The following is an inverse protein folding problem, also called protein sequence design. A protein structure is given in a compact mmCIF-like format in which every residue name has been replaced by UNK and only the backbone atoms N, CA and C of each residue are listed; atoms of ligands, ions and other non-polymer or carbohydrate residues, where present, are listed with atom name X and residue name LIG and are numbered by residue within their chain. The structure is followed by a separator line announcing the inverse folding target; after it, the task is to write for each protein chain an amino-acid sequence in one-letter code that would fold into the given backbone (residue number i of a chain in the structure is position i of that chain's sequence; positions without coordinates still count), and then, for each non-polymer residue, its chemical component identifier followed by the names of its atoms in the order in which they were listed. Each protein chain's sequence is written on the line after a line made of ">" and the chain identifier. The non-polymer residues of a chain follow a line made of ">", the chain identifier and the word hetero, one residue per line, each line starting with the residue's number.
data_IF_038230775741
#
_entry.id   IF_038230775741
#
_cell.length_a   1.000
_cell.length_b   1.000
_cell.length_c   1.000
_cell.angle_alpha   90.00
_cell.angle_beta   90.00
_cell.angle_gamma   90.00
#
_symmetry.space_group_name_H-M   'P 1'
#
loop_
_entity.id
_entity.type
_entity.pdbx_description
1 polymer ?
#
# COMPACT_ATOMS: atom_id res chain seq x y z
N UNK A 1 -25.69 -38.27 -52.18
CA UNK A 1 -24.73 -37.45 -52.13
C UNK A 1 -26.11 -36.08 -51.51
N UNK A 2 -25.84 -35.32 -50.91
CA UNK A 2 -24.51 -35.12 -49.68
C UNK A 2 -26.03 -33.89 -48.93
N UNK A 3 -25.35 -34.60 -47.17
CA UNK A 3 -25.57 -33.79 -46.23
C UNK A 3 -24.56 -32.94 -45.67
N UNK A 4 -25.02 -31.85 -45.87
CA UNK A 4 -24.33 -30.76 -45.50
C UNK A 4 -23.58 -30.62 -44.18
N UNK A 5 -22.19 -31.05 -44.05
CA UNK A 5 -22.16 -31.12 -42.79
C UNK A 5 -21.51 -29.40 -42.15
N UNK A 6 -22.17 -29.14 -41.27
CA UNK A 6 -22.24 -27.95 -40.36
C UNK A 6 -20.35 -28.11 -39.79
N UNK A 7 -19.71 -27.36 -40.12
CA UNK A 7 -18.27 -27.46 -39.45
C UNK A 7 -18.28 -26.48 -38.13
N UNK A 8 -17.62 -27.61 -37.50
CA UNK A 8 -17.00 -27.10 -35.93
C UNK A 8 -17.55 -26.66 -35.01
N UNK A 9 -17.88 -27.25 -33.75
CA UNK A 9 -19.08 -27.22 -32.63
C UNK A 9 -17.72 -27.03 -31.56
N UNK A 10 -16.26 -26.42 -32.08
CA UNK A 10 -15.35 -25.89 -31.23
C UNK A 10 -15.14 -24.91 -30.98
N UNK A 11 -15.60 -24.07 -30.66
CA UNK A 11 -15.26 -22.55 -30.56
C UNK A 11 -16.23 -21.97 -28.95
N UNK A 12 -15.93 -23.39 -28.12
CA UNK A 12 -16.87 -22.58 -27.09
C UNK A 12 -15.88 -23.38 -25.55
N UNK A 13 -14.80 -24.18 -26.16
CA UNK A 13 -14.31 -25.02 -24.60
C UNK A 13 -13.30 -24.63 -23.95
N UNK A 14 -12.42 -23.52 -24.68
CA UNK A 14 -11.31 -23.28 -23.79
C UNK A 14 -11.43 -22.17 -22.60
N UNK A 15 -11.58 -22.88 -21.72
CA UNK A 15 -11.47 -21.92 -20.18
C UNK A 15 -10.59 -20.65 -20.53
N UNK A 16 -10.40 -19.49 -20.17
CA UNK A 16 -9.67 -18.12 -20.44
C UNK A 16 -7.98 -18.22 -19.75
N UNK A 17 -7.18 -18.35 -20.60
CA UNK A 17 -5.49 -18.83 -19.89
C UNK A 17 -5.64 -17.90 -18.89
N UNK A 18 -5.19 -19.20 -17.78
CA UNK A 18 -4.75 -18.22 -16.72
C UNK A 18 -3.73 -17.89 -16.93
N UNK A 19 -3.40 -16.51 -17.03
CA UNK A 19 -1.93 -15.75 -17.21
C UNK A 19 -1.18 -16.06 -15.81
N UNK A 20 -0.03 -17.21 -16.08
CA UNK A 20 0.65 -17.63 -15.64
C UNK A 20 1.15 -16.10 -14.95
N UNK A 21 1.44 -14.98 -15.48
CA UNK A 21 1.78 -13.91 -14.72
C UNK A 21 0.83 -13.68 -13.89
N UNK A 22 -0.50 -13.73 -14.11
CA UNK A 22 -1.18 -13.19 -12.40
C UNK A 22 -1.32 -14.07 -11.53
N UNK A 23 -1.02 -15.30 -11.88
CA UNK A 23 -0.76 -16.16 -10.25
C UNK A 23 0.58 -16.07 -10.01
N UNK A 24 1.73 -15.51 -10.58
CA UNK A 24 3.00 -15.55 -9.93
C UNK A 24 2.62 -14.43 -9.18
N UNK A 25 2.33 -13.19 -9.66
CA UNK A 25 1.86 -12.15 -8.72
C UNK A 25 1.28 -11.97 -8.25
N UNK A 26 0.29 -12.95 -7.37
CA UNK A 26 -0.96 -13.40 -6.83
C UNK A 26 0.30 -14.03 -5.26
N UNK A 27 1.07 -15.19 -6.01
CA UNK A 27 1.71 -15.81 -4.96
C UNK A 27 2.92 -14.85 -4.34
N UNK A 28 3.75 -14.13 -5.25
CA UNK A 28 4.28 -12.73 -5.03
C UNK A 28 3.92 -11.84 -3.36
N UNK A 29 2.68 -11.59 -4.53
CA UNK A 29 1.76 -10.77 -3.55
C UNK A 29 1.91 -11.49 -1.64
N UNK A 30 1.04 -12.83 -2.00
CA UNK A 30 0.91 -12.94 -0.51
C UNK A 30 2.34 -13.42 -0.06
N UNK A 31 3.20 -13.85 -0.09
CA UNK A 31 4.67 -14.08 0.29
C UNK A 31 5.20 -12.37 0.58
N UNK A 32 4.76 -11.48 0.26
CA UNK A 32 5.25 -10.38 0.27
C UNK A 32 4.28 -9.73 1.47
N UNK A 33 3.09 -9.91 1.68
CA UNK A 33 2.29 -9.89 2.94
C UNK A 33 2.85 -10.61 4.13
N UNK A 34 2.94 -11.96 4.11
CA UNK A 34 3.38 -12.51 5.00
C UNK A 34 4.63 -12.24 5.80
N UNK A 35 6.01 -12.14 4.86
CA UNK A 35 7.13 -11.69 5.11
C UNK A 35 6.77 -9.60 5.97
N UNK A 36 6.42 -9.14 5.37
CA UNK A 36 5.74 -7.23 6.12
C UNK A 36 5.32 -7.92 7.59
N UNK A 37 4.42 -8.70 7.68
CA UNK A 37 3.99 -9.02 8.70
C UNK A 37 4.77 -10.02 9.69
N UNK A 38 5.44 -10.64 9.14
CA UNK A 38 6.89 -10.98 9.62
C UNK A 38 7.60 -9.88 10.84
N UNK A 39 7.88 -9.17 9.96
CA UNK A 39 9.00 -8.12 10.33
C UNK A 39 8.01 -7.04 11.36
N UNK A 40 7.17 -6.70 10.53
CA UNK A 40 6.23 -5.70 12.13
C UNK A 40 6.36 -6.75 13.17
N UNK A 41 5.84 -8.19 13.27
CA UNK A 41 6.08 -8.72 14.31
C UNK A 41 6.92 -9.04 15.15
N UNK A 42 8.27 -8.83 14.73
CA UNK A 42 9.56 -8.87 15.22
C UNK A 42 9.78 -7.65 15.76
N UNK A 43 9.59 -6.49 15.15
CA UNK A 43 9.83 -5.62 15.44
C UNK A 43 9.48 -5.26 16.77
N UNK A 44 7.80 -5.59 16.89
CA UNK A 44 6.90 -5.27 17.97
C UNK A 44 7.48 -6.01 19.47
N UNK A 45 7.89 -7.40 18.77
CA UNK A 45 8.35 -8.05 19.87
C UNK A 45 9.28 -7.54 20.60
N UNK A 46 10.70 -7.15 19.52
CA UNK A 46 11.65 -6.74 20.41
C UNK A 46 11.81 -5.42 20.62
N UNK A 47 10.74 -4.46 20.62
CA UNK A 47 10.28 -3.25 20.80
C UNK A 47 9.90 -3.62 22.54
N UNK A 48 8.72 -4.24 23.04
CA UNK A 48 8.00 -4.78 24.17
C UNK A 48 9.23 -5.46 24.92
N UNK A 49 10.15 -6.31 24.11
CA UNK A 49 11.71 -6.69 25.32
C UNK A 49 12.55 -5.71 25.70
N UNK A 50 12.81 -5.01 24.97
CA UNK A 50 13.73 -3.78 25.35
C UNK A 50 12.94 -2.66 26.64
N UNK A 51 11.36 -2.64 26.61
CA UNK A 51 10.69 -2.02 27.38
C UNK A 51 10.84 -2.68 28.45
N UNK A 52 10.37 -3.80 28.18
CA UNK A 52 10.71 -4.78 29.64
C UNK A 52 12.09 -4.23 30.38
N UNK A 53 13.07 -5.10 29.65
CA UNK A 53 14.30 -5.26 30.43
C UNK A 53 14.57 -3.21 30.94
N UNK A 54 14.51 -2.15 30.39
CA UNK A 54 14.34 -0.96 30.89
C UNK A 54 13.79 -0.81 32.05
N UNK A 55 12.61 -1.48 32.08
CA UNK A 55 12.12 -1.45 33.77
C UNK A 55 12.52 -2.47 34.41
N UNK A 56 13.31 -3.38 34.17
CA UNK A 56 13.58 -3.60 35.53
C UNK A 56 15.10 -3.15 35.93
N UNK A 57 15.54 -2.24 34.70
CA UNK A 57 16.78 -1.50 35.22
C UNK A 57 16.32 -0.50 36.27
N UNK A 58 15.27 0.17 36.24
CA UNK A 58 14.74 1.00 36.60
C UNK A 58 14.04 0.52 37.88
N UNK A 59 14.22 1.72 39.52
CA UNK A 59 14.14 1.67 40.72
C UNK A 59 12.63 1.42 40.67
N UNK A 60 11.81 1.72 39.96
CA UNK A 60 10.04 1.81 40.04
C UNK A 60 9.03 1.09 41.12
N UNK A 61 8.76 1.48 41.34
CA UNK A 61 7.32 0.49 42.37
C UNK A 61 6.66 -0.16 41.08
N UNK A 62 6.16 -1.54 41.48
CA UNK A 62 5.83 -2.08 40.59
C UNK A 62 4.76 -2.11 39.96
N UNK A 63 3.98 -1.09 40.77
CA UNK A 63 2.62 -0.37 40.20
C UNK A 63 2.80 0.40 39.12
N UNK A 64 3.58 1.46 39.35
CA UNK A 64 4.50 2.56 37.80
C UNK A 64 4.89 1.49 36.89
N UNK A 65 5.31 0.19 37.02
CA UNK A 65 5.90 -0.24 35.83
C UNK A 65 4.57 -1.10 35.13
N UNK A 66 3.50 -1.27 36.07
CA UNK A 66 2.10 -2.01 35.06
C UNK A 66 1.75 -1.09 34.63
N UNK A 67 1.43 0.41 34.79
CA UNK A 67 0.79 1.34 34.04
C UNK A 67 1.82 2.07 33.02
N UNK A 68 3.11 1.92 32.87
CA UNK A 68 4.24 1.75 31.69
C UNK A 68 3.69 0.59 30.87
N UNK A 69 3.55 -0.18 31.16
CA UNK A 69 3.10 -1.75 30.35
C UNK A 69 2.01 -1.20 29.93
N UNK A 70 0.78 -0.79 30.43
CA UNK A 70 -0.68 -0.71 30.27
C UNK A 70 -0.64 0.09 29.48
N UNK A 71 0.28 1.30 29.26
CA UNK A 71 0.18 2.13 28.58
C UNK A 71 0.29 2.53 27.25
N UNK A 72 1.94 1.50 27.15
CA UNK A 72 2.32 0.82 25.68
C UNK A 72 1.38 -0.10 25.16
N UNK A 73 0.90 -1.06 25.88
CA UNK A 73 -0.70 -2.25 25.06
C UNK A 73 -1.23 -1.45 24.30
N UNK A 74 -1.71 -0.31 25.58
CA UNK A 74 -3.15 0.48 24.28
C UNK A 74 -2.11 1.29 23.23
N UNK A 75 -1.18 2.26 23.31
CA UNK A 75 -0.41 2.70 21.94
C UNK A 75 -0.22 1.74 21.28
N UNK A 76 -0.09 0.45 21.30
CA UNK A 76 0.65 -0.52 20.23
C UNK A 76 -1.05 -1.13 19.78
N UNK A 77 -2.06 -1.24 20.59
CA UNK A 77 -3.12 -1.55 19.68
C UNK A 77 -4.12 -0.58 18.84
N UNK A 78 -3.99 0.90 19.87
CA UNK A 78 -3.97 2.31 18.53
C UNK A 78 -3.65 2.03 17.57
N UNK A 79 -2.12 1.64 17.45
CA UNK A 79 -1.22 1.84 16.63
C UNK A 79 -1.35 0.57 15.06
N UNK A 80 -2.19 -0.19 15.79
CA UNK A 80 -2.64 -1.70 14.70
C UNK A 80 -4.11 -1.10 14.31
N UNK A 81 -4.83 -0.73 15.33
CA UNK A 81 -6.41 -0.06 14.62
C UNK A 81 -5.77 0.83 13.14
N UNK A 82 -5.21 2.06 13.36
CA UNK A 82 -4.72 2.59 12.70
C UNK A 82 -4.28 2.46 11.36
N UNK A 83 -3.13 1.53 11.34
CA UNK A 83 -2.48 0.58 10.08
C UNK A 83 -3.30 -0.33 9.27
N UNK A 84 -4.94 -0.44 9.85
CA UNK A 84 -5.98 -1.13 9.26
C UNK A 84 -7.13 -0.35 8.56
N UNK A 85 -6.59 0.95 8.88
CA UNK A 85 -7.90 1.89 7.72
C UNK A 85 -7.02 1.81 7.07
N UNK A 86 -8.37 1.75 5.42
CA UNK A 86 -8.21 1.97 4.16
C UNK A 86 -7.72 3.00 3.82
N UNK A 87 -7.36 4.06 3.65
CA UNK A 87 -6.51 5.41 3.07
C UNK A 87 -7.35 5.41 1.56
N UNK A 88 -7.76 6.24 1.38
CA UNK A 88 -8.91 6.73 0.12
C UNK A 88 -8.85 8.52 -0.19
N UNK A 89 -9.35 8.48 -1.18
CA UNK A 89 -9.24 9.81 -1.98
C UNK A 89 -9.62 11.01 -0.74
N UNK A 90 -11.01 10.00 -0.05
CA UNK A 90 -12.05 11.01 1.04
C UNK A 90 -10.93 11.81 2.24
N UNK A 91 -9.92 11.03 2.44
CA UNK A 91 -9.48 11.45 3.36
C UNK A 91 -8.15 12.99 3.19
N UNK A 92 -8.42 12.78 1.68
CA UNK A 92 -7.52 13.71 1.53
C UNK A 92 -8.62 15.58 1.25
N UNK A 93 -7.97 16.68 1.32
CA UNK A 93 -8.52 17.87 0.96
C UNK A 93 -7.43 18.16 0.10
N UNK A 94 -7.98 18.74 -1.53
CA UNK A 94 -7.43 19.57 -2.41
C UNK A 94 -6.96 20.62 -2.40
N UNK A 95 -5.56 21.09 -2.02
CA UNK A 95 -6.11 22.71 -2.29
C UNK A 95 -5.39 23.05 -3.74
N UNK A 96 -4.35 22.53 -4.87
CA UNK A 96 -3.66 22.88 -5.76
C UNK A 96 -3.07 22.23 -6.57
N UNK A 97 -3.73 22.26 -7.75
CA UNK A 97 -2.59 21.96 -8.88
C UNK A 97 -1.36 22.48 -9.02
N UNK A 98 -0.41 21.38 -8.51
CA UNK A 98 1.12 21.81 -8.99
C UNK A 98 2.22 21.61 -10.32
N UNK A 99 1.42 20.55 -10.98
CA UNK A 99 1.84 20.19 -11.56
C UNK A 99 1.07 19.52 -12.40
N UNK A 100 1.28 19.21 -13.97
CA UNK A 100 0.59 18.44 -15.06
C UNK A 100 1.58 17.03 -15.95
N UNK A 101 1.46 16.38 -15.70
CA UNK A 101 2.03 15.35 -16.34
C UNK A 101 1.39 14.93 -17.81
N UNK A 102 2.00 13.80 -18.15
CA UNK A 102 1.70 12.97 -19.50
C UNK A 102 0.41 11.91 -19.00
N UNK A 103 -0.02 11.57 -18.06
CA UNK A 103 -0.14 10.23 -17.64
C UNK A 103 -2.03 11.02 -16.21
N UNK A 104 -1.37 12.45 -16.15
CA UNK A 104 -2.45 12.85 -15.21
C UNK A 104 -1.95 13.94 -14.79
N UNK A 105 -1.91 14.34 -13.17
CA UNK A 105 -2.18 16.07 -12.23
C UNK A 105 -1.42 15.63 -11.18
N UNK A 106 -0.58 16.85 -10.79
CA UNK A 106 0.05 16.41 -9.08
C UNK A 106 -1.29 17.85 -8.34
N UNK A 107 -1.27 17.29 -7.47
CA UNK A 107 -1.97 18.26 -7.13
C UNK A 107 -1.60 18.48 -4.84
N UNK A 108 -1.42 19.16 -4.84
CA UNK A 108 -1.17 19.77 -3.84
C UNK A 108 -2.13 19.41 -2.66
N UNK A 109 -1.97 18.21 -1.97
CA UNK A 109 -3.32 17.67 -0.92
C UNK A 109 -3.15 18.06 0.72
N UNK A 110 -4.35 18.32 1.51
CA UNK A 110 -3.81 17.83 2.87
C UNK A 110 -4.85 16.51 3.46
N UNK A 111 -4.43 16.17 4.36
CA UNK A 111 -4.84 14.96 5.42
C UNK A 111 -5.42 15.60 6.19
N UNK A 112 -6.89 14.95 6.12
CA UNK A 112 -7.65 15.69 6.99
C UNK A 112 -7.38 15.36 8.51
N UNK A 113 -6.83 14.27 8.67
CA UNK A 113 -6.85 13.92 10.00
C UNK A 113 -5.59 14.31 11.19
N UNK A 114 -3.98 14.42 9.88
CA UNK A 114 -3.54 14.84 10.61
C UNK A 114 -3.17 16.31 10.04
N UNK A 115 -3.85 16.95 9.27
CA UNK A 115 -3.51 18.08 8.77
C UNK A 115 -2.58 18.22 7.53
N UNK A 116 -1.21 17.26 7.49
CA UNK A 116 -0.18 16.94 6.79
C UNK A 116 -0.43 17.47 5.30
N UNK A 117 0.53 18.46 5.22
CA UNK A 117 0.46 19.08 3.42
C UNK A 117 1.21 17.31 2.85
N UNK A 118 0.78 17.00 1.65
CA UNK A 118 1.58 16.14 0.74
C UNK A 118 1.04 16.49 -0.92
N UNK A 119 1.82 16.22 -1.74
CA UNK A 119 1.83 15.36 -3.21
C UNK A 119 0.95 14.08 -3.48
N UNK A 120 -0.41 15.07 -4.38
CA UNK A 120 -0.95 13.27 -4.79
C UNK A 120 -1.00 13.49 -6.34
N UNK A 121 -0.08 12.81 -6.91
CA UNK A 121 0.04 12.21 -8.36
C UNK A 121 -1.49 11.31 -8.43
N UNK A 122 -2.30 12.35 -9.32
CA UNK A 122 -3.69 11.26 -9.67
C UNK A 122 -3.16 11.14 -11.15
N UNK A 123 -3.17 9.63 -11.78
CA UNK A 123 -3.01 9.10 -12.78
C UNK A 123 -4.22 8.32 -13.85
N UNK A 124 -4.96 8.81 -14.75
CA UNK A 124 -5.70 7.86 -15.27
C UNK A 124 -5.67 6.14 -15.82
N UNK A 125 -6.12 5.42 -15.38
CA UNK A 125 -5.78 4.11 -15.68
C UNK A 125 -6.04 3.80 -16.86
N UNK A 126 -6.88 4.97 -17.89
CA UNK A 126 -7.19 4.24 -19.15
C UNK A 126 -6.41 4.55 -19.87
N UNK A 127 -6.09 6.33 -19.57
CA UNK A 127 -4.59 6.57 -19.83
C UNK A 127 -3.41 6.17 -20.33
N UNK A 128 -3.14 5.38 -18.98
CA UNK A 128 -2.11 4.47 -18.69
C UNK A 128 -2.35 3.24 -19.73
N UNK A 129 -2.80 3.00 -19.80
CA UNK A 129 -3.59 1.54 -20.23
C UNK A 129 -3.20 1.37 -21.59
N UNK A 130 -3.88 2.62 -22.25
CA UNK A 130 -3.93 3.33 -23.81
C UNK A 130 -2.39 3.59 -24.42
N UNK A 131 -1.32 4.06 -23.39
CA UNK A 131 -0.12 4.23 -23.62
C UNK A 131 0.96 2.72 -23.25
N UNK A 132 0.41 1.84 -22.88
CA UNK A 132 1.03 0.78 -22.60
C UNK A 132 2.00 1.27 -21.13
N UNK A 133 2.10 1.92 -20.75
CA UNK A 133 3.38 2.35 -19.45
C UNK A 133 2.80 1.60 -18.02
N UNK A 134 2.05 0.93 -18.17
CA UNK A 134 1.58 -0.14 -16.98
C UNK A 134 3.17 -0.54 -15.81
N UNK A 135 3.71 -0.85 -16.66
CA UNK A 135 4.97 -1.54 -16.19
C UNK A 135 6.30 -0.53 -15.59
N UNK A 136 5.99 0.84 -15.97
CA UNK A 136 7.02 2.37 -15.94
C UNK A 136 6.56 2.59 -14.47
N UNK A 137 4.80 2.99 -14.34
CA UNK A 137 4.53 3.17 -12.93
C UNK A 137 4.38 2.13 -11.65
N UNK A 138 4.63 0.59 -12.21
CA UNK A 138 5.07 -0.24 -11.49
C UNK A 138 6.25 0.26 -10.75
N UNK A 139 7.43 0.33 -11.72
CA UNK A 139 9.04 0.16 -11.46
C UNK A 139 8.83 1.73 -10.34
N UNK A 140 8.24 2.93 -11.21
CA UNK A 140 8.20 4.30 -10.52
C UNK A 140 7.82 4.24 -8.99
N UNK A 141 6.73 3.48 -8.27
CA UNK A 141 5.88 2.79 -7.25
C UNK A 141 7.27 2.30 -6.72
N UNK A 142 7.72 1.12 -7.08
CA UNK A 142 8.95 0.73 -6.52
C UNK A 142 9.88 1.25 -6.00
N UNK A 143 10.52 1.85 -6.62
CA UNK A 143 11.61 2.80 -6.43
C UNK A 143 11.42 4.09 -5.55
N UNK A 144 10.20 4.61 -5.28
CA UNK A 144 9.50 5.70 -4.04
C UNK A 144 9.23 4.63 -2.99
N UNK A 145 9.02 3.68 -2.73
CA UNK A 145 8.41 2.72 -1.67
C UNK A 145 9.90 2.30 -1.01
N UNK A 146 11.10 2.36 -1.45
CA UNK A 146 12.35 1.80 -1.48
C UNK A 146 13.47 3.18 -0.95
N UNK A 147 13.26 4.37 -1.19
CA UNK A 147 13.18 5.49 -0.70
C UNK A 147 13.46 5.62 0.87
N UNK A 148 14.52 5.83 1.69
CA UNK A 148 14.47 5.98 2.77
C UNK A 148 15.35 7.00 3.12
N UNK A 149 15.93 8.09 1.93
CA UNK A 149 16.60 8.87 2.50
C UNK A 149 16.39 9.92 2.35
N UNK A 150 17.05 10.99 3.35
CA UNK A 150 16.63 12.89 3.50
C UNK A 150 16.00 13.55 2.17
N UNK A 151 17.30 12.87 1.33
CA UNK A 151 17.40 13.63 -0.33
C UNK A 151 16.36 13.39 -1.29
N UNK A 152 15.62 11.97 -0.81
CA UNK A 152 14.98 11.49 -1.77
C UNK A 152 13.56 11.47 -1.38
N UNK A 153 12.30 12.34 -2.21
CA UNK A 153 10.99 11.62 -1.70
C UNK A 153 10.79 10.07 -1.69
N UNK A 154 9.96 10.25 -0.28
CA UNK A 154 9.38 8.66 -0.41
C UNK A 154 8.32 8.88 -0.16
N UNK A 155 7.29 7.54 -0.82
CA UNK A 155 6.09 7.46 -1.06
C UNK A 155 5.01 7.24 0.67
N UNK A 156 4.43 8.17 0.38
CA UNK A 156 3.08 7.79 2.06
C UNK A 156 2.29 6.50 2.18
N UNK A 157 1.50 7.04 0.78
CA UNK A 157 0.61 6.21 0.44
C UNK A 157 0.13 6.13 -0.76
N UNK A 158 -0.43 4.85 -1.25
CA UNK A 158 -1.23 4.29 -2.45
C UNK A 158 -2.09 3.63 -2.48
N UNK A 159 -3.00 4.42 -3.37
CA UNK A 159 -4.56 3.51 -3.20
C UNK A 159 -4.98 4.15 -4.56
N UNK A 160 -6.18 3.54 -5.01
CA UNK A 160 -6.76 3.48 -6.17
C UNK A 160 -7.89 3.24 -6.30
N UNK A 161 -9.08 4.33 -7.65
CA UNK A 161 -10.73 3.87 -7.60
C UNK A 161 -10.62 3.14 -9.15
N UNK A 162 -11.97 3.21 -8.92
CA UNK A 162 -12.12 2.72 -10.64
C UNK A 162 -11.60 3.20 -12.06
N UNK A 163 -11.26 4.62 -11.66
CA UNK A 163 -10.88 5.38 -12.42
C UNK A 163 -9.05 5.64 -13.01
N UNK A 164 -8.82 6.11 -11.58
CA UNK A 164 -7.04 6.91 -11.53
C UNK A 164 -6.55 5.68 -10.56
N UNK A 165 -4.98 5.60 -10.50
CA UNK A 165 -3.65 5.48 -9.22
C UNK A 165 -3.89 6.52 -8.64
N UNK A 166 -3.58 6.66 -7.33
CA UNK A 166 -3.03 7.84 -6.28
C UNK A 166 -1.91 7.16 -5.81
N UNK A 167 -0.75 8.22 -5.85
CA UNK A 167 0.06 8.10 -5.60
C UNK A 167 0.77 9.62 -4.45
N UNK A 168 0.80 8.98 -3.63
CA UNK A 168 0.92 10.43 -2.27
C UNK A 168 2.41 10.37 -1.39
N UNK A 169 2.88 11.59 -1.88
CA UNK A 169 4.67 11.83 -1.82
C UNK A 169 4.54 13.10 -0.78
#
# INVERSE_FOLDING_TARGET
>A
ASREQWPMADAFSQPPALNNDRLEAFKQAIENSKSKRLTEFQERKSQSQKLSEQLKETAFSEDQKEAVRSSFNKQQDEYLRESRKNVTINDFEFLKVIGTGAFGIVRLCRMKETGSIFAMKQMSKKEMMYKNQVHHVRAEKEALSLAKDDWVIGLHYTFQDDSFLYMVM
#
